data_IF_442903788412
#
_entry.id   IF_442903788412
#
_cell.length_a   1.000
_cell.length_b   1.000
_cell.length_c   1.000
_cell.angle_alpha   90.00
_cell.angle_beta   90.00
_cell.angle_gamma   90.00
#
_symmetry.space_group_name_H-M   'P 1'
#
loop_
_entity.id
_entity.type
_entity.pdbx_description
1 polymer ?
#
# COMPACT_ATOMS: atom_id res chain seq x y z
N UNK A 1 8.72 -31.88 12.29
CA UNK A 1 9.50 -31.09 11.45
C UNK A 1 8.84 -30.48 10.04
N UNK A 2 7.86 -29.72 9.89
CA UNK A 2 7.63 -29.62 8.83
C UNK A 2 7.53 -27.51 8.32
N UNK A 3 7.61 -26.88 10.02
CA UNK A 3 7.22 -25.40 10.07
C UNK A 3 8.41 -24.87 9.38
N UNK A 4 9.98 -25.73 9.56
CA UNK A 4 10.79 -24.56 9.06
C UNK A 4 11.38 -24.70 8.12
N UNK A 5 11.05 -25.36 7.14
CA UNK A 5 11.24 -25.68 5.86
C UNK A 5 10.43 -24.40 4.77
N UNK A 6 9.30 -24.06 5.25
CA UNK A 6 8.34 -23.28 4.23
C UNK A 6 8.72 -21.73 4.49
N UNK A 7 9.60 -21.45 5.81
CA UNK A 7 9.98 -19.85 5.40
C UNK A 7 11.43 -19.50 4.82
N UNK A 8 12.48 -20.82 4.50
CA UNK A 8 13.47 -20.44 3.68
C UNK A 8 13.06 -20.45 2.17
N UNK A 9 12.10 -20.34 1.41
CA UNK A 9 11.61 -21.06 0.13
C UNK A 9 11.08 -19.22 -0.12
N UNK A 10 9.85 -18.58 0.48
CA UNK A 10 8.90 -17.66 0.43
C UNK A 10 10.06 -16.24 0.74
N UNK A 11 11.18 -16.32 1.23
CA UNK A 11 11.64 -15.03 2.28
C UNK A 11 12.39 -14.65 1.01
N UNK A 12 13.04 -14.94 -0.11
CA UNK A 12 13.80 -14.45 -0.85
C UNK A 12 13.21 -13.44 -1.30
N UNK A 13 12.72 -13.65 -2.41
CA UNK A 13 12.18 -12.12 -3.22
C UNK A 13 11.19 -11.72 -2.62
N UNK A 14 9.89 -11.50 -1.45
CA UNK A 14 9.34 -10.91 -0.84
C UNK A 14 9.94 -9.91 -0.07
N UNK A 15 11.22 -10.95 0.96
CA UNK A 15 12.30 -9.77 1.11
C UNK A 15 13.28 -8.68 0.50
N UNK A 16 13.35 -9.49 -0.33
CA UNK A 16 14.42 -8.34 -1.02
C UNK A 16 13.58 -7.27 -2.15
N UNK A 17 12.06 -7.65 -2.08
CA UNK A 17 11.20 -6.44 -2.22
C UNK A 17 10.78 -5.61 -1.36
N UNK A 18 10.82 -5.68 -0.33
CA UNK A 18 10.17 -4.79 0.74
C UNK A 18 11.73 -4.43 1.32
N UNK A 19 13.09 -4.35 1.51
CA UNK A 19 14.14 -4.09 1.41
C UNK A 19 14.59 -2.78 0.59
N UNK A 20 14.08 -3.23 -0.83
CA UNK A 20 13.97 -2.12 -1.87
C UNK A 20 13.18 -1.05 -2.13
N UNK A 21 12.05 -1.27 -1.46
CA UNK A 21 10.67 -0.24 -1.04
C UNK A 21 11.67 0.64 0.28
N UNK A 22 11.51 -0.13 0.92
CA UNK A 22 12.30 0.98 2.27
C UNK A 22 13.38 1.68 2.17
N UNK A 23 14.18 1.32 1.25
CA UNK A 23 15.56 2.35 0.28
C UNK A 23 14.89 2.93 -0.12
N UNK A 24 13.91 2.81 -1.04
CA UNK A 24 13.39 3.78 -1.59
C UNK A 24 12.84 4.84 -1.31
N UNK A 25 12.20 4.71 -0.52
CA UNK A 25 11.27 5.39 0.56
C UNK A 25 12.06 6.80 1.57
N UNK A 26 13.26 6.00 1.58
CA UNK A 26 14.37 6.68 2.55
C UNK A 26 15.15 7.78 1.65
N UNK A 27 15.05 7.67 0.72
CA UNK A 27 15.75 8.29 -0.43
C UNK A 27 14.70 9.12 -0.89
N UNK A 28 13.24 8.79 -1.08
CA UNK A 28 12.51 9.89 -1.79
C UNK A 28 11.95 11.35 -1.10
N UNK A 29 11.67 12.01 -1.60
CA UNK A 29 11.26 13.67 -1.34
C UNK A 29 9.43 13.27 -1.29
N UNK A 30 9.09 12.45 -2.26
CA UNK A 30 7.72 12.78 -2.22
C UNK A 30 7.75 11.05 -2.89
N UNK A 31 6.79 10.37 -2.40
CA UNK A 31 6.25 8.98 -2.74
C UNK A 31 4.39 9.02 -3.47
N UNK A 32 4.58 8.35 -4.28
CA UNK A 32 3.53 7.92 -5.00
C UNK A 32 3.34 6.41 -5.22
N UNK A 33 2.41 6.41 -4.04
CA UNK A 33 1.63 4.42 -4.40
C UNK A 33 0.30 4.43 -4.85
N UNK A 34 0.82 3.04 -5.46
CA UNK A 34 -0.29 3.26 -6.57
C UNK A 34 -0.83 1.64 -5.50
N UNK A 35 -2.28 2.13 -5.67
CA UNK A 35 -3.25 0.95 -4.85
C UNK A 35 -4.18 0.39 -5.86
N UNK A 36 -4.58 -0.70 -6.07
CA UNK A 36 -5.83 -1.63 -6.83
C UNK A 36 -6.79 -1.42 -6.38
N UNK A 37 -7.72 -0.79 -6.75
CA UNK A 37 -9.03 0.14 -6.29
C UNK A 37 -10.21 -1.09 -6.46
N UNK A 38 -9.76 -1.85 -7.02
CA UNK A 38 -10.58 -3.41 -7.47
C UNK A 38 -10.61 -4.30 -6.50
N UNK A 39 -9.88 -4.10 -5.36
CA UNK A 39 -9.61 -5.47 -4.23
C UNK A 39 -9.65 -4.15 -2.99
N UNK A 40 -10.02 -4.94 -1.86
CA UNK A 40 -9.38 -4.77 -0.57
C UNK A 40 -7.98 -4.30 -0.51
N UNK A 41 -7.61 -2.97 0.16
CA UNK A 41 -6.50 -2.86 1.05
C UNK A 41 -6.15 -4.35 1.73
N UNK A 42 -4.62 -4.18 1.31
CA UNK A 42 -3.89 -5.00 1.66
C UNK A 42 -3.53 -4.45 3.32
N UNK A 43 -2.95 -5.71 4.28
CA UNK A 43 -1.80 -5.11 5.28
C UNK A 43 -0.44 -4.70 4.78
N UNK A 44 -0.26 -5.42 3.70
CA UNK A 44 0.75 -4.85 2.89
C UNK A 44 1.06 -3.06 2.46
N UNK A 45 -0.45 -2.83 2.14
CA UNK A 45 -0.47 -1.43 1.72
C UNK A 45 -0.41 -0.84 2.76
N UNK A 46 -1.44 -0.81 3.85
CA UNK A 46 -1.05 -0.32 4.85
C UNK A 46 0.28 -0.10 5.80
N UNK A 47 0.80 -1.30 5.82
CA UNK A 47 2.39 -1.24 6.16
C UNK A 47 3.33 -0.35 5.61
N UNK A 48 3.34 -0.61 4.12
CA UNK A 48 4.02 0.72 3.22
C UNK A 48 3.74 2.27 3.87
N UNK A 49 2.19 2.31 3.37
CA UNK A 49 1.82 3.97 3.82
C UNK A 49 2.13 4.54 4.91
N UNK A 50 2.39 3.52 5.66
CA UNK A 50 2.71 4.09 7.24
C UNK A 50 4.36 4.06 7.47
N UNK A 51 5.05 3.16 6.49
CA UNK A 51 6.70 3.34 6.63
C UNK A 51 7.34 4.87 5.70
N UNK A 52 5.59 5.25 4.93
CA UNK A 52 6.24 6.08 4.23
C UNK A 52 5.99 7.31 5.20
N UNK A 53 5.08 7.65 5.72
CA UNK A 53 4.65 8.67 6.89
C UNK A 53 5.50 8.79 8.24
N UNK A 54 6.18 7.43 8.63
CA UNK A 54 7.09 7.80 9.62
C UNK A 54 8.40 8.05 9.34
N UNK A 55 8.71 7.53 8.01
CA UNK A 55 9.66 8.71 7.43
C UNK A 55 9.69 10.17 6.63
N UNK A 56 8.65 10.68 6.87
CA UNK A 56 8.78 11.89 7.30
C UNK A 56 8.47 12.56 5.06
N UNK A 57 7.71 11.66 4.90
CA UNK A 57 7.74 11.72 3.02
C UNK A 57 5.94 12.11 2.91
N UNK A 58 6.15 12.95 1.93
CA UNK A 58 5.40 13.43 1.10
C UNK A 58 4.73 12.24 0.54
N UNK A 59 2.95 12.03 0.70
CA UNK A 59 2.68 10.80 0.27
C UNK A 59 1.30 11.34 -0.87
N UNK A 60 1.55 10.88 -1.85
CA UNK A 60 0.06 11.01 -3.19
C UNK A 60 -0.27 9.27 -2.98
N UNK A 61 -1.83 9.30 -3.11
CA UNK A 61 -2.29 7.80 -3.46
C UNK A 61 -2.54 7.86 -4.69
N UNK A 62 -2.45 6.96 -5.19
CA UNK A 62 -3.29 6.45 -7.05
C UNK A 62 -4.08 5.20 -6.86
N UNK A 63 -5.02 5.11 -6.40
CA UNK A 63 -6.18 3.91 -7.07
C UNK A 63 -6.36 3.86 -8.40
N UNK A 64 -5.15 2.83 -8.39
CA UNK A 64 -5.34 2.23 -10.24
C UNK A 64 -6.45 1.70 -10.33
N UNK A 65 -6.93 0.98 -12.02
CA UNK A 65 -7.95 0.08 -12.21
C UNK A 65 -9.60 1.00 -11.46
N UNK A 66 -9.65 2.03 -11.79
CA UNK A 66 -10.99 2.83 -11.43
C UNK A 66 -11.96 2.42 -12.29
N UNK A 67 -11.82 1.89 -13.50
CA UNK A 67 -12.69 1.47 -14.25
C UNK A 67 -13.19 -0.12 -13.86
N UNK A 68 -12.89 -0.64 -13.30
CA UNK A 68 -13.68 -1.77 -12.35
C UNK A 68 -14.02 -1.52 -11.00
N UNK A 69 -14.08 -0.28 -11.00
CA UNK A 69 -14.75 0.31 -9.05
C UNK A 69 -16.42 0.71 -9.47
N UNK A 70 -16.84 -0.38 -9.18
CA UNK A 70 -18.40 -0.33 -9.25
C UNK A 70 -19.29 0.65 -7.68
N UNK A 71 -20.19 0.79 -7.66
CA UNK A 71 -20.84 1.33 -6.75
C UNK A 71 -20.58 0.98 -5.27
N UNK A 72 -20.45 -0.31 -5.26
CA UNK A 72 -20.75 -1.44 -4.22
C UNK A 72 -19.11 -1.67 -3.54
N UNK A 73 -17.95 -1.72 -4.67
CA UNK A 73 -17.02 -1.34 -4.53
C UNK A 73 -16.46 0.02 -3.59
N UNK A 74 -16.81 0.86 -4.23
CA UNK A 74 -16.77 2.26 -3.80
C UNK A 74 -17.10 2.27 -2.48
N UNK A 75 -18.34 2.37 -2.40
CA UNK A 75 -18.66 1.82 -1.06
C UNK A 75 -17.91 1.86 0.36
N UNK A 76 -17.56 0.04 -0.14
CA UNK A 76 -16.04 -0.59 0.56
C UNK A 76 -14.86 0.01 0.83
N UNK A 77 -14.71 0.62 0.17
CA UNK A 77 -13.35 1.22 -0.23
C UNK A 77 -13.17 2.73 0.48
N UNK A 78 -14.64 3.69 0.29
CA UNK A 78 -14.58 4.33 1.04
C UNK A 78 -14.09 4.47 2.82
N UNK A 79 -14.99 3.26 3.40
CA UNK A 79 -14.79 2.58 4.67
C UNK A 79 -13.49 2.54 4.64
N UNK A 80 -13.04 1.74 4.00
CA UNK A 80 -11.27 1.21 4.02
C UNK A 80 -10.34 2.26 4.47
N UNK A 81 -10.73 3.13 3.27
CA UNK A 81 -10.19 4.92 3.31
C UNK A 81 -9.26 5.18 4.89
N UNK A 82 -11.45 5.37 5.61
CA UNK A 82 -11.66 5.90 6.39
C UNK A 82 -10.90 5.58 8.09
N UNK A 83 -10.79 3.76 7.42
CA UNK A 83 -10.41 2.90 8.84
C UNK A 83 -9.01 3.00 8.90
N UNK A 84 -8.46 2.39 7.89
CA UNK A 84 -7.18 1.91 7.45
C UNK A 84 -6.17 2.93 7.01
N UNK A 85 -6.53 4.49 6.71
CA UNK A 85 -5.73 5.53 6.23
C UNK A 85 -5.69 6.30 7.12
N UNK A 86 -6.03 6.18 8.19
CA UNK A 86 -6.54 7.66 9.23
C UNK A 86 -5.39 8.08 9.74
N UNK A 87 -4.05 7.83 9.79
CA UNK A 87 -2.36 8.09 10.03
C UNK A 87 -2.61 9.52 9.14
N UNK A 88 -2.41 9.21 7.61
CA UNK A 88 -2.29 10.33 6.38
C UNK A 88 -3.85 10.35 5.49
N UNK A 89 -4.69 11.21 6.44
CA UNK A 89 -5.85 11.58 5.77
C UNK A 89 -5.58 13.52 5.13
N UNK A 90 -4.43 13.91 4.77
CA UNK A 90 -3.67 14.61 4.43
C UNK A 90 -3.24 14.51 3.23
N UNK A 91 -3.25 13.50 2.68
CA UNK A 91 -2.37 12.90 1.29
C UNK A 91 -3.60 12.75 0.06
N UNK A 92 -2.76 13.04 -0.64
CA UNK A 92 -4.16 13.34 -1.88
C UNK A 92 -4.30 12.28 -2.65
N UNK A 93 -5.99 11.93 -3.32
CA UNK A 93 -5.99 10.95 -3.89
C UNK A 93 -6.57 11.29 -4.90
N UNK A 94 -5.62 10.20 -6.03
CA UNK A 94 -5.83 10.29 -7.60
C UNK A 94 -6.54 9.04 -7.92
N UNK A 95 -7.38 9.08 -8.73
CA UNK A 95 -8.46 7.69 -9.51
C UNK A 95 -7.89 7.36 -11.13
N UNK A 96 -7.24 6.88 -11.17
CA UNK A 96 -6.60 6.05 -12.69
C UNK A 96 -6.85 4.85 -12.92
N UNK A 97 -7.54 4.56 -14.46
CA UNK A 97 -8.17 4.06 -15.16
C UNK A 97 -7.15 3.32 -16.17
#
# INVERSE_FOLDING_TARGET
AGIRRRVKEASGHEYYASLRTNAAIERAEVVIMIVDASQSLSEQDVRIINAIQEAGRALVIAFNKWDLVDDERRYYLEREIDRELVQVPWAPRVNIA
#
